data_IF_150411210329
#
_entry.id   IF_150411210329
#
_cell.length_a   1.000
_cell.length_b   1.000
_cell.length_c   1.000
_cell.angle_alpha   90.00
_cell.angle_beta   90.00
_cell.angle_gamma   90.00
#
_symmetry.space_group_name_H-M   'P 1'
#
loop_
_entity.id
_entity.type
_entity.pdbx_description
1 polymer ?
#
# COMPACT_ATOMS: atom_id res chain seq x y z
N UNK A 1 -12.24 -20.69 0.13
CA UNK A 1 -11.58 -19.88 -0.18
C UNK A 1 -12.11 -19.99 -1.78
N UNK A 2 -12.28 -19.38 -2.88
CA UNK A 2 -11.89 -19.83 -4.29
C UNK A 2 -10.39 -20.74 -4.89
N UNK A 3 -9.40 -20.00 -3.88
CA UNK A 3 -8.46 -20.76 -3.75
C UNK A 3 -8.08 -22.61 -3.67
N UNK A 4 -8.79 -22.39 -2.81
CA UNK A 4 -8.68 -23.98 -2.07
C UNK A 4 -9.63 -24.93 -3.60
N UNK A 5 -10.55 -24.26 -3.75
CA UNK A 5 -11.59 -24.88 -4.44
C UNK A 5 -11.22 -25.13 -5.48
N UNK A 6 -10.64 -24.16 -6.16
CA UNK A 6 -9.78 -24.75 -7.67
C UNK A 6 -8.53 -25.52 -7.41
N UNK A 7 -7.78 -25.09 -6.27
CA UNK A 7 -6.99 -26.24 -6.55
C UNK A 7 -7.60 -27.97 -5.93
N UNK A 8 -8.42 -27.90 -5.11
CA UNK A 8 -9.43 -29.09 -5.33
C UNK A 8 -10.04 -29.57 -6.07
N UNK A 9 -10.71 -29.17 -7.19
CA UNK A 9 -11.07 -29.21 -8.78
C UNK A 9 -10.09 -30.52 -9.56
N UNK A 10 -8.92 -30.22 -9.42
CA UNK A 10 -7.61 -30.39 -10.11
C UNK A 10 -6.55 -31.11 -9.25
N UNK A 11 -7.04 -31.37 -7.99
CA UNK A 11 -6.18 -32.61 -7.21
C UNK A 11 -5.38 -31.84 -6.63
N UNK A 12 -4.97 -30.62 -6.69
CA UNK A 12 -3.40 -29.95 -6.01
C UNK A 12 -3.45 -29.65 -4.75
N UNK A 13 -2.68 -30.15 -3.99
CA UNK A 13 -2.21 -29.92 -2.51
C UNK A 13 -2.26 -28.05 -2.67
N UNK A 14 -3.63 -27.19 -1.81
CA UNK A 14 -3.80 -25.86 -1.91
C UNK A 14 -2.37 -25.22 -0.67
N UNK A 15 -1.63 -26.19 0.17
CA UNK A 15 -0.61 -25.78 0.49
C UNK A 15 0.65 -25.60 -0.03
N UNK A 16 0.26 -26.33 -1.50
CA UNK A 16 1.63 -25.71 -2.53
C UNK A 16 1.39 -24.45 -3.37
N UNK A 17 0.04 -24.16 -3.33
CA UNK A 17 -0.29 -22.55 -3.73
C UNK A 17 0.71 -21.46 -2.86
N UNK A 18 1.70 -20.53 -3.51
CA UNK A 18 1.69 -19.45 -3.19
C UNK A 18 0.22 -18.27 -3.50
N UNK A 19 0.32 -17.80 -2.43
CA UNK A 19 -0.44 -16.77 -2.24
C UNK A 19 0.30 -15.41 -1.44
N UNK A 20 0.74 -14.75 -2.75
CA UNK A 20 1.24 -13.16 -2.21
C UNK A 20 0.22 -11.83 -2.76
N UNK A 21 -0.56 -11.44 -1.88
CA UNK A 21 -1.13 -9.74 -2.00
C UNK A 21 -0.02 -8.85 -2.59
N UNK A 22 -0.33 -8.50 -3.52
CA UNK A 22 0.49 -7.20 -4.23
C UNK A 22 -0.26 -6.25 -3.42
N UNK A 23 1.14 -5.29 -2.44
CA UNK A 23 1.16 -3.97 -1.70
C UNK A 23 2.37 -2.87 -2.26
N UNK A 24 1.86 -1.69 -1.72
CA UNK A 24 2.86 -0.58 -1.89
C UNK A 24 3.83 -0.75 -1.02
N UNK A 25 5.19 -0.42 -1.40
CA UNK A 25 6.27 -0.20 0.01
C UNK A 25 6.64 1.15 -0.30
N UNK A 26 6.74 1.90 0.70
CA UNK A 26 7.36 3.40 1.04
C UNK A 26 7.75 3.29 1.66
N UNK A 27 8.90 3.23 2.38
CA UNK A 27 10.13 3.36 3.64
C UNK A 27 10.88 4.44 3.86
N UNK A 28 10.81 5.32 5.10
CA UNK A 28 11.17 6.29 5.20
C UNK A 28 11.63 6.50 7.26
N UNK A 29 12.65 7.20 6.84
CA UNK A 29 13.25 7.78 8.73
C UNK A 29 11.78 8.66 8.95
N UNK A 30 11.44 9.32 8.05
CA UNK A 30 10.22 9.93 8.16
C UNK A 30 8.75 9.61 7.48
N UNK A 31 8.25 9.06 8.80
CA UNK A 31 7.11 8.38 8.48
C UNK A 31 5.43 8.68 7.86
N UNK A 32 5.33 10.02 8.16
CA UNK A 32 4.68 10.99 7.70
C UNK A 32 4.70 11.36 6.28
N UNK A 33 6.48 11.69 5.65
CA UNK A 33 6.19 12.13 4.29
C UNK A 33 6.08 10.53 3.80
N UNK A 34 6.68 9.74 3.99
CA UNK A 34 6.22 8.03 3.53
C UNK A 34 4.63 8.17 3.05
N UNK A 35 4.00 8.16 4.17
CA UNK A 35 2.38 8.01 3.97
C UNK A 35 2.29 8.74 3.14
N UNK A 36 2.18 10.41 3.36
CA UNK A 36 2.05 11.79 2.22
C UNK A 36 2.25 11.27 0.65
N UNK A 37 3.51 10.19 0.30
CA UNK A 37 4.12 10.23 -0.77
C UNK A 37 3.11 9.45 -1.62
N UNK A 38 2.62 7.91 -0.74
CA UNK A 38 1.43 7.43 -1.33
C UNK A 38 0.05 7.37 -1.39
N UNK A 39 -0.29 8.77 -0.90
CA UNK A 39 -1.51 8.95 -0.87
C UNK A 39 -2.45 9.12 -1.97
N UNK A 40 -1.92 9.61 -3.32
CA UNK A 40 -2.19 9.83 -4.53
C UNK A 40 -2.43 8.60 -4.88
N UNK A 41 -1.31 7.50 -4.94
CA UNK A 41 -1.84 5.87 -5.18
C UNK A 41 -2.64 5.28 -4.92
N UNK A 42 -2.85 5.20 -3.46
CA UNK A 42 -4.02 4.88 -2.88
C UNK A 42 -5.25 5.55 -2.84
N UNK A 43 -5.39 7.02 -3.43
CA UNK A 43 -6.45 7.70 -3.76
C UNK A 43 -7.07 6.33 -5.14
N UNK A 44 -6.34 6.73 -6.18
CA UNK A 44 -6.39 5.90 -7.19
C UNK A 44 -6.81 4.65 -7.07
N UNK A 45 -6.15 3.65 -6.12
CA UNK A 45 -6.79 2.19 -6.30
C UNK A 45 -8.55 2.25 -5.39
N UNK A 46 -8.27 3.20 -4.15
CA UNK A 46 -9.72 2.76 -3.92
C UNK A 46 -11.11 3.32 -4.83
N UNK A 47 -10.76 4.58 -5.29
CA UNK A 47 -11.72 4.44 -6.71
C UNK A 47 -11.99 3.45 -7.73
N UNK A 48 -10.75 3.16 -7.97
CA UNK A 48 -11.32 1.91 -9.00
C UNK A 48 -11.35 0.72 -8.50
N UNK A 49 -11.10 0.36 -7.33
CA UNK A 49 -11.78 -1.24 -5.91
C UNK A 49 -12.94 -0.73 -5.56
N UNK A 50 -13.12 0.15 -4.76
CA UNK A 50 -14.24 0.51 -3.68
C UNK A 50 -14.58 -0.40 -3.26
N UNK A 51 -13.71 -1.10 -2.41
CA UNK A 51 -14.22 -2.31 -1.66
C UNK A 51 -15.14 -1.72 -0.84
N UNK A 52 -16.45 -2.95 -0.98
CA UNK A 52 -17.54 -2.63 -0.14
C UNK A 52 -17.56 -2.94 1.90
N UNK A 53 -16.71 -3.58 2.26
CA UNK A 53 -16.25 -3.19 3.35
C UNK A 53 -15.44 -2.60 4.29
N UNK A 54 -14.54 -1.99 3.32
CA UNK A 54 -13.57 -0.97 3.68
C UNK A 54 -14.56 0.63 3.47
N UNK A 55 -15.56 0.83 3.07
CA UNK A 55 -16.21 1.70 2.61
C UNK A 55 -17.67 1.74 4.14
N UNK A 56 -17.77 0.94 4.27
CA UNK A 56 -18.70 0.40 5.47
C UNK A 56 -18.04 0.38 6.77
N UNK A 57 -16.66 0.35 6.65
CA UNK A 57 -15.67 0.25 8.21
C UNK A 57 -15.28 1.86 8.03
N UNK A 58 -15.01 2.46 7.33
CA UNK A 58 -14.40 3.97 7.11
C UNK A 58 -15.61 5.20 6.60
N UNK A 59 -16.85 4.55 6.39
CA UNK A 59 -17.87 5.58 6.41
C UNK A 59 -17.53 6.26 4.86
N UNK A 60 -16.76 5.44 4.07
CA UNK A 60 -16.46 5.83 2.71
C UNK A 60 -18.11 6.09 1.50
N UNK A 61 -18.74 7.24 1.32
CA UNK A 61 -20.07 7.47 1.18
C UNK A 61 -19.70 7.38 -0.98
N UNK A 62 -20.98 7.67 -1.51
CA UNK A 62 -20.94 8.16 -2.52
C UNK A 62 -20.46 9.82 -2.91
N UNK A 63 -20.47 10.40 -1.89
CA UNK A 63 -20.23 11.41 -2.00
C UNK A 63 -19.38 12.33 -2.12
N UNK A 64 -17.70 11.01 -0.25
CA UNK A 64 -16.58 11.10 -0.79
C UNK A 64 -16.21 10.35 -1.76
N UNK A 65 -16.26 9.17 -2.40
CA UNK A 65 -16.18 8.88 -4.07
C UNK A 65 -16.12 10.11 -4.74
N UNK A 66 -17.13 10.69 -5.21
CA UNK A 66 -17.75 11.83 -6.29
C UNK A 66 -15.72 13.15 -5.60
N UNK A 67 -16.10 13.19 -4.65
CA UNK A 67 -14.91 14.60 -4.16
C UNK A 67 -13.50 13.73 -4.64
N UNK A 68 -12.94 12.25 -4.39
CA UNK A 68 -11.83 11.83 -4.86
C UNK A 68 -11.70 11.73 -6.27
N UNK A 69 -12.90 11.44 -7.04
CA UNK A 69 -12.95 11.09 -8.61
C UNK A 69 -12.83 12.71 -9.23
N UNK A 70 -13.21 13.72 -8.53
CA UNK A 70 -13.02 15.03 -9.06
C UNK A 70 -11.50 15.55 -8.70
N UNK A 71 -11.01 15.11 -7.70
CA UNK A 71 -9.84 15.71 -7.22
C UNK A 71 -8.58 14.99 -8.18
N UNK A 72 -9.02 13.45 -8.79
CA UNK A 72 -7.83 13.01 -9.19
C UNK A 72 -8.00 13.34 -10.80
N UNK A 73 -9.59 14.15 -11.46
CA UNK A 73 -9.66 14.46 -12.51
C UNK A 73 -8.87 15.24 -12.86
N UNK A 74 -8.45 16.21 -11.67
CA UNK A 74 -7.94 17.51 -11.85
C UNK A 74 -6.32 17.62 -11.78
N UNK A 75 -6.05 16.40 -10.76
CA UNK A 75 -4.99 16.08 -10.62
C UNK A 75 -3.89 15.28 -12.41
N UNK A 76 -3.16 16.44 -12.33
CA UNK A 76 -2.40 16.49 -13.99
C UNK A 76 -0.90 15.49 -13.56
N UNK A 77 -0.95 14.74 -14.27
CA UNK A 77 0.27 13.35 -14.47
C UNK A 77 -0.40 11.96 -13.60
N UNK A 78 0.44 10.87 -14.01
CA UNK A 78 0.33 9.65 -13.56
C UNK A 78 0.95 9.73 -11.94
N UNK A 79 0.34 8.56 -11.43
CA UNK A 79 0.56 7.98 -9.77
C UNK A 79 1.83 8.21 -9.36
N UNK A 80 3.09 7.85 -10.44
CA UNK A 80 4.38 8.06 -10.45
C UNK A 80 4.56 9.38 -10.90
N UNK A 81 4.22 10.35 -11.02
CA UNK A 81 5.03 11.75 -11.36
C UNK A 81 5.10 12.57 -10.13
N UNK A 82 6.05 12.11 -9.41
CA UNK A 82 6.85 12.41 -8.24
C UNK A 82 6.58 13.66 -7.73
N UNK A 83 6.96 14.48 -9.38
CA UNK A 83 7.02 15.97 -9.19
C UNK A 83 5.96 16.79 -8.91
N UNK A 84 4.91 16.22 -8.82
CA UNK A 84 3.81 16.98 -8.48
C UNK A 84 3.12 16.42 -7.15
N UNK A 85 3.93 16.61 -6.17
CA UNK A 85 3.30 16.48 -4.70
C UNK A 85 2.38 16.99 -3.98
N UNK A 86 2.01 18.30 -4.59
CA UNK A 86 1.32 18.95 -3.74
C UNK A 86 -0.37 18.92 -4.87
N UNK A 87 -1.21 18.26 -3.93
CA UNK A 87 -1.99 17.63 -4.42
C UNK A 87 -3.40 17.48 -2.91
N UNK A 88 -3.63 19.06 -2.26
CA UNK A 88 -3.91 19.55 -0.93
C UNK A 88 -5.16 18.49 -0.59
N UNK A 89 -6.48 18.40 -1.81
CA UNK A 89 -7.63 17.46 -1.70
C UNK A 89 -7.18 16.46 -1.77
N UNK A 90 -6.47 15.35 -2.61
CA UNK A 90 -6.40 13.86 -2.37
C UNK A 90 -5.65 13.82 -0.97
N UNK A 91 -4.54 14.91 -0.37
CA UNK A 91 -4.12 14.76 0.99
C UNK A 91 -5.09 14.44 2.03
N UNK A 92 -6.12 15.44 1.65
CA UNK A 92 -7.13 15.93 2.88
C UNK A 92 -8.37 14.72 2.88
N UNK A 93 -8.25 14.30 1.50
CA UNK A 93 -9.36 12.99 1.47
C UNK A 93 -8.82 11.62 1.65
N UNK A 94 -7.68 11.69 1.71
CA UNK A 94 -6.60 10.34 1.95
C UNK A 94 -6.54 10.31 3.63
N UNK A 95 -6.97 9.27 4.26
CA UNK A 95 -6.39 9.51 5.98
C UNK A 95 -5.26 8.61 5.56
N UNK A 96 -4.56 8.60 7.32
CA UNK A 96 -3.27 7.90 6.50
C UNK A 96 -4.11 6.35 7.39
N UNK A 97 -5.05 6.02 8.05
CA UNK A 97 -5.54 4.48 8.19
C UNK A 97 -5.66 4.32 6.95
N UNK A 98 -6.40 5.28 5.67
CA UNK A 98 -6.86 4.16 4.60
C UNK A 98 -5.55 3.89 4.01
N UNK A 99 -4.15 4.84 3.97
CA UNK A 99 -2.96 4.51 3.47
C UNK A 99 -2.37 3.34 3.98
N UNK A 100 -2.49 2.88 5.08
CA UNK A 100 -2.13 1.92 5.85
C UNK A 100 -2.63 0.46 5.59
N UNK A 101 -4.04 1.04 5.08
CA UNK A 101 -5.09 -0.40 4.53
C UNK A 101 -4.93 -1.44 3.26
N UNK A 102 -4.00 -0.06 2.65
CA UNK A 102 -3.45 0.12 1.34
C UNK A 102 -1.66 -0.57 0.43
N UNK A 103 -1.12 0.14 1.72
CA UNK A 103 0.68 0.30 1.69
C UNK A 103 1.14 -0.25 3.19
N UNK A 104 2.62 -1.05 2.67
CA UNK A 104 3.31 -1.26 3.94
C UNK A 104 4.42 0.25 3.80
N UNK A 105 4.24 0.88 4.40
CA UNK A 105 4.48 2.71 4.36
C UNK A 105 4.67 3.20 6.21
N UNK A 106 5.76 4.12 6.06
CA UNK A 106 5.88 4.58 6.99
C UNK A 106 7.35 4.28 7.31
N UNK A 107 8.01 4.66 8.90
CA UNK A 107 9.30 4.36 9.47
C UNK A 107 9.84 2.86 9.24
N UNK A 108 10.80 2.33 9.50
CA UNK A 108 10.99 0.54 9.51
C UNK A 108 10.30 0.05 10.23
N UNK A 109 10.27 0.46 11.52
CA UNK A 109 9.16 -0.13 12.47
C UNK A 109 7.70 -0.52 12.68
N UNK A 110 7.23 1.02 11.80
CA UNK A 110 5.97 0.95 11.39
C UNK A 110 5.53 -0.51 9.88
N UNK A 111 6.36 -0.07 9.30
CA UNK A 111 6.62 -0.90 8.38
C UNK A 111 6.90 -2.79 8.19
N UNK A 112 7.54 -2.75 9.20
CA UNK A 112 7.72 -4.30 10.01
C UNK A 112 6.14 -4.81 10.56
N UNK A 113 6.10 -3.62 11.11
CA UNK A 113 4.15 -4.33 12.03
C UNK A 113 3.28 -4.13 10.94
N UNK A 114 3.11 -3.98 9.65
CA UNK A 114 2.25 -3.67 8.88
C UNK A 114 2.84 -5.34 7.96
N UNK A 115 3.84 -5.62 7.56
CA UNK A 115 4.78 -6.24 7.09
C UNK A 115 4.10 -8.01 7.74
N UNK A 116 4.15 -7.59 9.31
CA UNK A 116 3.93 -9.30 10.06
C UNK A 116 2.34 -9.41 10.18
N UNK A 117 1.72 -7.71 10.22
CA UNK A 117 0.49 -8.13 10.18
C UNK A 117 -0.55 -8.89 8.78
N UNK A 118 0.15 -8.67 7.33
CA UNK A 118 0.10 -9.59 6.51
C UNK A 118 0.31 -10.84 6.40
N UNK A 119 1.64 -11.64 6.69
CA UNK A 119 1.63 -12.54 7.07
C UNK A 119 1.03 -13.19 8.09
N UNK A 120 0.89 -13.06 9.39
CA UNK A 120 -0.35 -13.26 10.13
C UNK A 120 -1.68 -13.61 9.32
N UNK A 121 -2.28 -12.60 8.63
CA UNK A 121 -3.00 -13.20 7.60
C UNK A 121 -3.35 -14.87 6.85
N UNK A 122 -1.77 -15.09 7.13
CA UNK A 122 -1.48 -16.76 6.49
C UNK A 122 -0.99 -16.85 4.79
N UNK A 123 -0.69 -15.29 4.56
CA UNK A 123 0.04 -15.19 3.39
C UNK A 123 1.51 -15.71 3.24
N UNK A 124 2.14 -16.34 2.45
CA UNK A 124 3.38 -17.01 2.54
C UNK A 124 4.41 -16.52 1.87
N UNK A 125 3.50 -15.27 1.15
CA UNK A 125 4.65 -14.32 0.54
C UNK A 125 4.42 -13.01 0.27
N UNK A 126 4.99 -11.94 0.14
CA UNK A 126 4.21 -10.36 -0.50
C UNK A 126 5.20 -10.15 -1.74
N UNK A 127 3.96 -9.72 -3.09
CA UNK A 127 4.77 -9.02 -3.65
C UNK A 127 4.69 -7.37 -3.39
N UNK A 128 5.60 -6.81 -3.62
CA UNK A 128 5.65 -5.36 -3.14
C UNK A 128 5.80 -4.77 -4.64
N UNK A 129 4.89 -3.54 -4.82
CA UNK A 129 5.16 -2.30 -5.63
C UNK A 129 5.88 -1.68 -5.01
N UNK A 130 6.99 -1.00 -5.29
CA UNK A 130 7.89 0.41 -4.61
C UNK A 130 7.27 1.78 -5.36
N UNK A 131 7.22 2.49 -4.20
CA UNK A 131 7.08 3.58 -4.11
C UNK A 131 8.13 4.73 -3.28
N UNK A 132 8.58 5.90 -3.59
CA UNK A 132 9.31 6.28 -2.93
C UNK A 132 9.32 7.70 -1.77
N UNK A 133 9.83 8.14 -0.86
CA UNK A 133 9.33 9.75 -0.20
C UNK A 133 10.01 10.75 -1.59
N UNK A 134 9.17 11.67 -1.54
CA UNK A 134 9.71 12.90 -2.49
C UNK A 134 10.25 13.50 -1.77
N UNK A 135 11.15 14.45 -2.53
CA UNK A 135 12.21 15.45 -2.17
C UNK A 135 13.57 15.27 -1.76
N UNK A 136 13.87 14.02 -2.46
CA UNK A 136 15.15 13.63 -2.72
C UNK A 136 15.20 13.07 -4.54
N UNK A 137 14.45 13.49 -5.25
CA UNK A 137 14.29 12.39 -6.51
C UNK A 137 14.47 11.19 -6.22
N UNK A 138 13.40 10.68 -7.56
CA UNK A 138 13.81 8.68 -7.55
C UNK A 138 15.02 8.11 -7.20
N UNK A 139 15.73 8.52 -7.22
CA UNK A 139 16.96 7.60 -7.18
C UNK A 139 17.38 7.23 -6.15
N UNK A 140 17.81 8.37 -4.82
CA UNK A 140 17.54 8.29 -3.71
C UNK A 140 16.62 7.87 -2.73
N UNK A 141 14.99 8.44 -2.74
CA UNK A 141 14.45 7.68 -2.59
C UNK A 141 13.98 6.26 -2.76
N UNK A 142 13.94 5.47 -3.92
CA UNK A 142 13.88 4.13 -4.21
C UNK A 142 15.16 3.59 -3.17
N UNK A 143 16.20 3.99 -3.38
CA UNK A 143 17.43 3.57 -2.35
C UNK A 143 16.68 3.60 -1.12
N UNK A 144 16.55 4.70 -0.06
CA UNK A 144 15.76 5.06 0.88
C UNK A 144 15.05 3.72 1.60
N UNK A 145 14.06 3.61 -0.27
CA UNK A 145 12.99 2.71 0.86
C UNK A 145 13.49 0.60 0.57
N UNK A 146 14.23 0.96 -0.29
CA UNK A 146 15.00 -0.34 -0.47
C UNK A 146 15.80 -1.03 0.74
N UNK A 147 17.16 0.19 1.16
CA UNK A 147 17.73 -0.10 2.70
C UNK A 147 16.81 0.07 3.66
N UNK A 148 15.48 1.08 4.04
CA UNK A 148 15.09 1.23 5.09
C UNK A 148 14.06 -0.35 5.09
N UNK A 149 13.93 -1.04 4.18
CA UNK A 149 13.18 -2.32 4.08
C UNK A 149 13.69 -3.81 4.02
N UNK A 150 14.96 -3.74 3.71
CA UNK A 150 16.25 -4.48 4.16
C UNK A 150 16.28 -4.79 6.06
N UNK A 151 16.40 -3.25 6.63
CA UNK A 151 16.20 -3.67 8.24
C UNK A 151 14.69 -4.47 8.34
N UNK A 152 13.75 -4.12 7.84
CA UNK A 152 12.08 -4.91 8.17
C UNK A 152 12.82 -6.26 7.84
N UNK A 153 13.14 -6.76 6.54
CA UNK A 153 13.05 -7.93 5.98
C UNK A 153 13.61 -9.06 7.19
N UNK A 154 15.17 -8.35 8.00
CA UNK A 154 15.70 -8.96 9.13
C UNK A 154 15.16 -9.33 10.06
N UNK A 155 14.65 -8.25 10.72
CA UNK A 155 13.42 -8.10 11.96
C UNK A 155 12.60 -9.17 11.28
N UNK A 156 11.42 -9.31 10.39
CA UNK A 156 10.69 -10.03 10.35
C UNK A 156 11.10 -11.55 10.41
N UNK A 157 12.41 -11.78 9.59
CA UNK A 157 13.21 -13.37 9.69
C UNK A 157 13.49 -13.97 11.14
N UNK A 158 14.26 -12.75 11.84
CA UNK A 158 14.64 -12.87 12.97
C UNK A 158 13.75 -13.61 14.11
N UNK A 159 12.85 -13.17 14.11
CA UNK A 159 11.67 -13.05 14.59
C UNK A 159 10.45 -14.67 14.77
N UNK A 160 11.16 -15.26 13.74
CA UNK A 160 10.09 -16.45 13.42
C UNK A 160 10.66 -17.67 14.48
#
# INVERSE_FOLDING_TARGET
TFIAEGAQRIGRDVASVEVAPRVTLCVSSDGDLARRSVKRYVAHYIALIRPAELNERMGLDADWYARVDAALAQSTGWYFDHDRYDDPEIFSLIADELVTSFAIVGTPDECKDLARGILDLGFNSISMNLSFPVGNGMYQGLRDTLEGFGTVIDAVRSGR
#
